data_IF_878916444561
#
_entry.id   IF_878916444561
#
_cell.length_a   1.000
_cell.length_b   1.000
_cell.length_c   1.000
_cell.angle_alpha   90.00
_cell.angle_beta   90.00
_cell.angle_gamma   90.00
#
_symmetry.space_group_name_H-M   'P 1'
#
loop_
_entity.id
_entity.type
_entity.pdbx_description
1 polymer ?
#
# COMPACT_ATOMS: atom_id res chain seq x y z
N UNK A 1 1.00 4.06 23.98
CA UNK A 1 1.29 3.58 22.69
C UNK A 1 0.92 1.62 22.31
N UNK A 2 -0.52 1.81 22.08
CA UNK A 2 -0.98 0.29 21.35
C UNK A 2 -0.40 -0.55 20.50
N UNK A 3 0.98 -1.42 20.38
CA UNK A 3 1.22 -1.85 19.54
C UNK A 3 0.77 -3.34 18.92
N UNK A 4 -0.23 -3.33 19.46
CA UNK A 4 -0.98 -4.76 18.92
C UNK A 4 -2.25 -3.56 17.63
N UNK A 5 -2.81 -2.36 17.86
CA UNK A 5 -3.67 -1.82 17.56
C UNK A 5 -2.75 -1.56 16.23
N UNK A 6 -1.79 -1.11 16.10
CA UNK A 6 -0.82 -0.49 14.88
C UNK A 6 -0.68 -1.33 14.39
N UNK A 7 0.14 -2.37 14.36
CA UNK A 7 0.03 -3.83 13.84
C UNK A 7 -0.61 -4.22 12.65
N UNK A 8 -1.83 -4.64 13.91
CA UNK A 8 -3.30 -4.67 13.00
C UNK A 8 -3.80 -3.61 11.84
N UNK A 9 -3.70 -2.07 12.12
CA UNK A 9 -4.43 -1.39 11.17
C UNK A 9 -3.37 -1.50 10.44
N UNK A 10 -1.76 -1.65 10.25
CA UNK A 10 -0.94 -2.25 8.88
C UNK A 10 -1.08 -2.99 8.24
N UNK A 11 -1.30 -3.91 8.61
CA UNK A 11 -1.73 -5.49 8.31
C UNK A 11 -2.43 -5.22 7.28
N UNK A 12 -3.62 -5.27 7.99
CA UNK A 12 -5.20 -4.62 7.20
C UNK A 12 -5.21 -4.01 5.98
N UNK A 13 -4.16 -2.80 5.78
CA UNK A 13 -3.74 -1.87 5.03
C UNK A 13 -3.07 -2.58 4.03
N UNK A 14 -2.15 -4.05 4.41
CA UNK A 14 -1.03 -4.32 3.37
C UNK A 14 -1.50 -5.62 2.85
N UNK A 15 -2.52 -5.96 3.74
CA UNK A 15 -3.82 -7.04 2.79
C UNK A 15 -4.55 -6.77 1.35
N UNK A 16 -4.68 -5.33 1.99
CA UNK A 16 -5.60 -4.69 0.48
C UNK A 16 -4.95 -4.34 -0.43
N UNK A 17 -3.21 -3.86 -0.19
CA UNK A 17 -2.72 -3.65 -1.41
C UNK A 17 -1.84 -4.83 -1.95
N UNK A 18 -1.82 -6.00 -0.83
CA UNK A 18 -1.17 -7.63 -1.53
C UNK A 18 -2.80 -7.79 -2.69
N UNK A 19 -3.71 -7.74 -1.99
CA UNK A 19 -5.07 -8.36 -2.88
C UNK A 19 -5.28 -7.51 -4.20
N UNK A 20 -5.07 -6.40 -4.15
CA UNK A 20 -5.07 -5.31 -5.48
C UNK A 20 -3.83 -5.72 -6.41
N UNK A 21 -2.45 -5.94 -5.69
CA UNK A 21 -1.30 -6.72 -6.64
C UNK A 21 -1.16 -7.63 -7.10
N UNK A 22 -2.23 -8.86 -6.90
CA UNK A 22 -2.33 -10.39 -7.43
C UNK A 22 -3.30 -9.84 -8.59
N UNK A 23 -4.48 -8.79 -8.20
CA UNK A 23 -5.54 -8.71 -9.48
C UNK A 23 -4.59 -7.83 -10.94
N UNK A 24 -4.02 -6.92 -10.17
CA UNK A 24 -3.22 -6.00 -10.99
C UNK A 24 -1.35 -6.44 -11.66
N UNK A 25 -1.49 -7.59 -11.16
CA UNK A 25 -0.07 -8.67 -11.89
C UNK A 25 0.05 -8.35 -13.24
N UNK A 26 0.90 -7.75 -14.00
CA UNK A 26 0.94 -8.17 -15.13
C UNK A 26 2.09 -8.74 -15.60
N UNK A 27 2.18 -9.59 -16.56
CA UNK A 27 3.95 -10.70 -16.68
C UNK A 27 4.54 -9.76 -17.63
N UNK A 28 5.68 -9.89 -17.89
CA UNK A 28 6.62 -9.52 -18.36
C UNK A 28 6.63 -9.26 -20.60
N UNK A 29 5.17 -9.73 -20.58
CA UNK A 29 4.82 -9.10 -22.15
C UNK A 29 3.12 -8.99 -21.68
N UNK A 30 3.27 -8.15 -20.84
CA UNK A 30 1.87 -6.72 -20.95
C UNK A 30 2.05 -5.64 -21.52
N UNK A 31 0.97 -4.96 -21.60
CA UNK A 31 0.53 -4.07 -22.68
C UNK A 31 1.15 -2.83 -21.90
N UNK A 32 1.61 -2.67 -20.45
CA UNK A 32 2.02 -1.57 -20.11
C UNK A 32 4.21 -1.88 -20.41
N UNK A 33 4.45 -3.28 -20.69
CA UNK A 33 5.36 -3.07 -20.96
C UNK A 33 6.24 -2.45 -22.39
N UNK A 34 5.29 -2.64 -23.02
CA UNK A 34 5.00 -2.09 -24.96
C UNK A 34 4.76 -0.38 -25.37
N UNK A 35 4.42 0.04 -23.99
CA UNK A 35 4.17 1.51 -24.29
C UNK A 35 6.07 2.52 -24.51
N UNK A 36 5.22 3.22 -24.83
CA UNK A 36 6.92 4.09 -25.15
C UNK A 36 6.44 5.18 -23.63
N UNK A 37 7.32 5.11 -22.64
CA UNK A 37 6.88 5.90 -21.69
C UNK A 37 8.11 7.11 -21.69
N UNK A 38 7.07 8.23 -21.12
CA UNK A 38 7.69 9.47 -20.98
C UNK A 38 9.42 9.22 -19.98
N UNK A 39 10.16 10.36 -20.22
CA UNK A 39 11.40 9.75 -19.73
C UNK A 39 11.64 10.43 -18.41
N UNK A 40 10.50 10.86 -17.74
CA UNK A 40 10.53 10.73 -16.09
C UNK A 40 9.88 10.07 -15.26
N UNK A 41 9.10 8.65 -16.85
CA UNK A 41 8.47 7.67 -15.59
C UNK A 41 9.31 6.71 -14.78
N UNK A 42 9.46 6.55 -13.18
CA UNK A 42 10.20 5.54 -12.85
C UNK A 42 10.61 4.01 -13.41
N UNK A 43 11.57 3.61 -13.04
CA UNK A 43 11.83 1.90 -13.39
C UNK A 43 10.77 1.49 -12.60
N UNK A 44 10.19 0.10 -12.89
CA UNK A 44 8.95 -0.96 -13.02
C UNK A 44 9.34 -0.99 -11.12
N UNK A 45 10.39 -1.37 -10.64
CA UNK A 45 10.85 -1.75 -9.74
C UNK A 45 10.39 -0.29 -8.36
N UNK A 46 10.73 0.82 -8.90
CA UNK A 46 9.81 1.23 -7.50
C UNK A 46 8.65 1.46 -7.23
N UNK A 47 7.47 0.77 -8.15
CA UNK A 47 6.08 1.21 -7.74
C UNK A 47 6.14 -0.07 -6.60
N UNK A 48 6.78 -0.77 -6.21
CA UNK A 48 6.71 -1.88 -5.24
C UNK A 48 7.12 -1.23 -4.01
N UNK A 49 8.29 -0.32 -3.56
CA UNK A 49 8.36 0.20 -2.26
C UNK A 49 7.55 1.35 -2.39
N UNK A 50 7.26 2.17 -2.89
CA UNK A 50 6.02 3.03 -3.31
C UNK A 50 4.72 2.81 -2.37
N UNK A 51 3.63 1.41 -3.12
CA UNK A 51 2.78 1.22 -2.91
C UNK A 51 2.73 0.37 -0.97
N UNK A 52 4.01 -0.15 -0.66
CA UNK A 52 4.51 -0.56 0.57
C UNK A 52 3.92 0.67 1.46
N UNK A 53 5.06 1.53 1.14
CA UNK A 53 4.83 3.27 1.77
C UNK A 53 3.82 3.90 1.95
N UNK A 54 2.78 3.86 1.09
CA UNK A 54 1.29 4.13 0.91
C UNK A 54 0.18 3.36 1.77
N UNK A 55 0.82 2.53 1.60
CA UNK A 55 -0.43 1.09 2.41
C UNK A 55 0.43 1.84 4.45
N UNK A 56 1.71 1.13 4.58
CA UNK A 56 2.24 1.86 5.88
C UNK A 56 1.05 3.17 6.01
N UNK A 57 1.41 4.09 5.59
CA UNK A 57 1.10 5.58 5.60
C UNK A 57 -0.39 5.30 6.14
N UNK A 58 -1.50 4.49 5.18
CA UNK A 58 -2.71 4.38 5.27
C UNK A 58 -2.58 3.42 6.81
N UNK A 59 -2.00 2.63 7.59
CA UNK A 59 -1.99 1.95 8.39
C UNK A 59 -1.90 2.41 9.44
N UNK A 60 -0.51 3.03 9.34
CA UNK A 60 -0.75 4.31 10.61
C UNK A 60 -1.77 5.85 10.82
N UNK A 61 -2.66 5.98 9.68
CA UNK A 61 -3.66 6.97 9.79
C UNK A 61 -4.84 5.84 10.33
N UNK A 62 -4.98 4.73 9.87
CA UNK A 62 -6.05 3.99 10.70
C UNK A 62 -6.28 4.08 11.92
N UNK A 63 -4.68 3.48 12.70
CA UNK A 63 -4.22 3.63 14.17
C UNK A 63 -4.78 4.49 14.61
N UNK A 64 -3.88 5.81 14.29
CA UNK A 64 -4.69 7.20 14.74
C UNK A 64 -6.29 7.45 14.95
N UNK A 65 -7.04 6.75 13.95
CA UNK A 65 -8.31 7.33 14.28
C UNK A 65 -8.94 5.84 15.03
N UNK A 66 -8.30 4.79 14.94
CA UNK A 66 -9.10 3.92 16.16
C UNK A 66 -8.54 4.59 17.56
N UNK A 67 -7.31 5.01 17.66
CA UNK A 67 -6.76 5.33 19.24
C UNK A 67 -7.94 6.56 19.45
N UNK A 68 -8.40 7.72 18.67
CA UNK A 68 -9.05 8.74 18.60
C UNK A 68 -10.57 8.30 19.03
N UNK A 69 -11.14 7.64 18.45
CA UNK A 69 -12.55 6.92 18.88
C UNK A 69 -12.54 5.89 19.92
N UNK A 70 -11.74 4.90 20.03
CA UNK A 70 -11.55 4.37 21.25
C UNK A 70 -11.61 4.81 22.58
N UNK A 71 -10.47 6.29 22.74
CA UNK A 71 -10.79 6.88 23.94
C UNK A 71 -12.54 8.14 23.81
N UNK A 72 -13.74 7.90 22.60
CA UNK A 72 -14.76 8.74 23.08
C UNK A 72 -15.82 7.32 23.65
N UNK A 73 -15.29 6.35 23.83
CA UNK A 73 -16.61 5.26 24.21
C UNK A 73 -16.05 4.29 25.60
#
# INVERSE_FOLDING_TARGET
MNITRLIISIVICQLAGILGALFTRTGTGSWYASIVKPSFNPPGWVFGPAWITLYTLMGISLYIIWNIGGNKA
#
